data_IF_582153333494
#
_entry.id   IF_582153333494
#
_cell.length_a   1.000
_cell.length_b   1.000
_cell.length_c   1.000
_cell.angle_alpha   90.00
_cell.angle_beta   90.00
_cell.angle_gamma   90.00
#
_symmetry.space_group_name_H-M   'P 1'
#
loop_
_entity.id
_entity.type
_entity.pdbx_description
1 polymer ?
#
# COMPACT_ATOMS: atom_id res chain seq x y z
N UNK A 1 -26.06 53.05 -21.19
CA UNK A 1 -24.64 51.97 -21.09
C UNK A 1 -24.72 51.17 -20.42
N UNK A 2 -25.35 49.58 -21.11
CA UNK A 2 -25.92 48.84 -19.58
C UNK A 2 -24.61 47.93 -19.28
N UNK A 3 -24.32 47.79 -17.71
CA UNK A 3 -23.53 47.10 -17.85
C UNK A 3 -23.97 45.25 -17.72
N UNK A 4 -24.15 44.36 -18.00
CA UNK A 4 -23.96 43.21 -18.78
C UNK A 4 -23.68 41.52 -17.68
N UNK A 5 -22.95 42.61 -16.89
CA UNK A 5 -22.24 41.46 -15.71
C UNK A 5 -22.91 41.44 -14.71
N UNK A 6 -23.88 40.65 -14.17
CA UNK A 6 -24.73 40.33 -12.62
C UNK A 6 -23.39 39.80 -11.55
N UNK A 7 -23.51 39.86 -10.19
CA UNK A 7 -22.68 39.19 -9.12
C UNK A 7 -22.21 37.60 -8.95
N UNK A 8 -21.48 37.48 -9.09
CA UNK A 8 -21.23 36.07 -8.89
C UNK A 8 -21.69 35.26 -7.96
N UNK A 9 -21.98 34.10 -8.29
CA UNK A 9 -22.92 33.65 -7.22
C UNK A 9 -22.17 33.00 -5.72
N UNK A 10 -22.00 33.31 -4.77
CA UNK A 10 -21.35 32.02 -3.73
C UNK A 10 -21.06 33.24 -2.32
N UNK A 11 -21.30 34.24 -2.31
CA UNK A 11 -21.98 34.89 -0.96
C UNK A 11 -23.06 34.46 -0.38
N UNK A 12 -22.55 32.99 0.53
CA UNK A 12 -23.57 32.98 1.70
C UNK A 12 -23.69 33.77 2.75
N UNK A 13 -24.59 34.34 3.41
CA UNK A 13 -24.82 35.27 4.24
C UNK A 13 -24.47 34.99 5.59
N UNK A 14 -24.01 35.60 6.71
CA UNK A 14 -23.91 35.37 7.95
C UNK A 14 -24.84 34.97 8.46
N UNK A 15 -24.83 33.76 9.52
CA UNK A 15 -26.14 33.90 10.25
C UNK A 15 -25.97 35.00 11.19
N UNK A 16 -27.38 35.76 11.77
CA UNK A 16 -27.60 36.66 12.71
C UNK A 16 -27.15 36.09 14.23
N UNK A 17 -26.52 36.86 14.66
CA UNK A 17 -26.50 36.31 16.60
C UNK A 17 -27.85 36.27 17.05
N UNK A 18 -28.08 35.26 17.49
CA UNK A 18 -29.12 35.13 18.61
C UNK A 18 -29.82 34.11 19.17
N UNK A 19 -29.28 32.78 19.41
CA UNK A 19 -29.80 31.46 19.51
C UNK A 19 -28.75 30.78 20.24
N UNK A 20 -29.48 30.63 21.86
CA UNK A 20 -28.79 29.70 22.90
C UNK A 20 -28.35 28.40 22.78
N UNK A 21 -27.32 27.63 22.66
CA UNK A 21 -26.99 26.10 22.80
C UNK A 21 -27.56 25.89 23.84
N UNK A 22 -28.69 24.53 23.41
CA UNK A 22 -28.91 23.07 24.48
C UNK A 22 -27.50 23.07 25.09
N UNK A 23 -27.70 23.19 26.90
CA UNK A 23 -26.74 22.88 27.42
C UNK A 23 -27.09 20.80 27.81
N UNK A 24 -25.51 20.40 27.95
CA UNK A 24 -25.74 18.70 28.66
C UNK A 24 -25.83 18.74 29.35
N UNK A 25 -26.79 18.35 30.33
CA UNK A 25 -27.36 18.54 31.86
C UNK A 25 -27.96 17.04 32.07
N UNK A 26 -27.39 16.58 33.63
CA UNK A 26 -27.87 15.76 34.03
C UNK A 26 -27.88 14.14 34.73
N UNK A 27 -27.50 14.15 35.26
CA UNK A 27 -27.15 12.70 36.07
C UNK A 27 -28.24 12.73 37.01
N UNK A 28 -28.95 11.29 36.61
CA UNK A 28 -29.82 10.71 37.76
C UNK A 28 -30.99 9.72 36.90
N UNK A 29 -31.21 8.18 37.85
CA UNK A 29 -31.78 7.27 36.96
C UNK A 29 -33.20 7.19 37.59
N UNK A 30 -33.84 6.11 36.30
CA UNK A 30 -34.88 5.36 37.26
C UNK A 30 -34.90 4.35 36.72
N UNK A 31 -34.50 2.79 37.76
CA UNK A 31 -35.59 2.06 37.98
C UNK A 31 -36.69 1.34 36.86
N UNK A 32 -36.76 0.50 36.29
CA UNK A 32 -37.34 -0.45 35.83
C UNK A 32 -37.31 -2.18 35.39
N UNK A 33 -37.61 -2.74 35.93
CA UNK A 33 -37.57 -4.37 35.59
C UNK A 33 -37.20 -5.01 34.35
N UNK A 34 -36.70 -5.53 34.00
CA UNK A 34 -36.68 -6.29 32.66
C UNK A 34 -36.82 -7.92 32.78
N UNK A 35 -37.93 -8.41 31.87
CA UNK A 35 -38.90 -9.88 32.35
C UNK A 35 -37.67 -10.18 31.41
N UNK A 36 -36.99 -11.01 31.86
CA UNK A 36 -36.56 -12.77 31.43
C UNK A 36 -37.64 -13.66 30.71
N UNK A 37 -37.65 -14.66 29.93
CA UNK A 37 -37.89 -15.64 29.35
C UNK A 37 -36.63 -16.72 28.68
N UNK A 38 -36.60 -17.47 29.90
CA UNK A 38 -36.77 -18.64 30.18
C UNK A 38 -36.65 -19.99 28.98
N UNK A 39 -35.69 -20.42 30.17
CA UNK A 39 -34.30 -21.06 29.13
C UNK A 39 -34.71 -22.68 28.92
N UNK A 40 -34.16 -23.30 27.72
CA UNK A 40 -34.51 -25.47 27.48
C UNK A 40 -33.21 -25.71 27.14
N UNK A 41 -32.44 -26.45 27.31
CA UNK A 41 -30.97 -26.94 27.07
C UNK A 41 -31.66 -28.05 26.04
N UNK A 42 -30.90 -29.04 25.48
CA UNK A 42 -30.63 -29.05 23.72
C UNK A 42 -31.38 -30.63 23.59
N UNK A 43 -31.35 -31.10 21.86
CA UNK A 43 -31.56 -32.36 21.36
C UNK A 43 -30.39 -32.38 20.84
N UNK A 44 -29.39 -33.38 20.95
CA UNK A 44 -28.83 -33.87 19.98
C UNK A 44 -29.23 -34.76 18.21
N UNK A 45 -29.03 -34.36 17.40
CA UNK A 45 -28.98 -34.78 16.14
C UNK A 45 -28.04 -34.55 15.04
N UNK A 46 -27.36 -35.76 14.20
CA UNK A 46 -26.26 -35.05 13.22
C UNK A 46 -27.35 -34.39 11.98
N UNK A 47 -26.45 -33.80 10.90
CA UNK A 47 -27.19 -33.09 10.07
C UNK A 47 -26.74 -33.67 8.86
N UNK A 48 -27.88 -33.94 7.80
CA UNK A 48 -27.15 -34.48 6.49
C UNK A 48 -27.14 -33.82 5.24
N UNK A 49 -25.96 -34.34 5.10
CA UNK A 49 -25.60 -33.22 3.73
C UNK A 49 -26.39 -33.70 2.53
N UNK A 50 -26.78 -32.42 1.61
CA UNK A 50 -27.02 -32.98 0.02
C UNK A 50 -26.36 -33.40 -0.77
N UNK A 51 -26.39 -34.35 -1.26
CA UNK A 51 -25.64 -35.04 -2.22
C UNK A 51 -25.68 -34.70 -3.81
N UNK A 52 -24.36 -34.52 -4.29
CA UNK A 52 -23.74 -34.20 -5.88
C UNK A 52 -25.08 -35.40 -6.76
N UNK A 53 -25.20 -34.46 -8.04
CA UNK A 53 -26.05 -35.21 -9.23
C UNK A 53 -24.68 -35.64 -10.18
N UNK A 54 -24.42 -36.78 -10.17
CA UNK A 54 -23.60 -37.47 -11.17
C UNK A 54 -24.96 -38.53 -12.09
N UNK A 55 -24.71 -38.27 -13.72
CA UNK A 55 -25.49 -38.97 -14.12
C UNK A 55 -25.09 -40.40 -13.81
N UNK A 56 -25.92 -41.21 -14.66
CA UNK A 56 -25.84 -42.71 -14.93
C UNK A 56 -25.20 -43.44 -15.68
N UNK A 57 -24.38 -44.16 -15.21
CA UNK A 57 -23.91 -45.17 -16.21
C UNK A 57 -25.16 -46.35 -16.80
N UNK A 58 -25.51 -46.30 -18.02
CA UNK A 58 -26.16 -47.65 -19.13
C UNK A 58 -25.53 -48.26 -20.39
N UNK A 59 -25.44 -49.73 -20.53
CA UNK A 59 -24.54 -50.21 -21.82
C UNK A 59 -24.43 -50.27 -22.90
N UNK A 60 -23.41 -49.92 -23.79
CA UNK A 60 -23.79 -49.84 -25.22
C UNK A 60 -23.87 -50.86 -25.88
N UNK A 61 -24.53 -50.93 -26.88
CA UNK A 61 -24.89 -51.61 -28.17
C UNK A 61 -23.86 -51.39 -29.55
N UNK A 62 -23.24 -52.34 -29.64
CA UNK A 62 -22.51 -52.49 -30.82
C UNK A 62 -23.41 -52.69 -32.35
N UNK A 63 -23.47 -51.65 -33.30
CA UNK A 63 -23.22 -52.17 -35.08
C UNK A 63 -22.95 -50.87 -35.94
N UNK A 64 -22.74 -50.83 -36.71
CA UNK A 64 -23.73 -50.24 -38.25
C UNK A 64 -22.46 -49.45 -38.69
N UNK A 65 -21.75 -49.90 -40.03
CA UNK A 65 -20.84 -48.90 -40.98
C UNK A 65 -21.31 -47.92 -41.17
N UNK A 66 -20.43 -46.59 -41.48
CA UNK A 66 -20.84 -45.74 -42.25
C UNK A 66 -19.90 -45.46 -43.64
N UNK A 67 -21.00 -44.76 -44.86
CA UNK A 67 -20.73 -45.12 -45.83
C UNK A 67 -19.71 -43.74 -46.66
N UNK A 68 -19.13 -44.07 -47.54
CA UNK A 68 -18.07 -43.33 -47.69
C UNK A 68 -18.18 -41.73 -48.59
N UNK A 69 -18.11 -40.32 -47.92
CA UNK A 69 -18.03 -39.70 -49.14
C UNK A 69 -17.32 -39.92 -50.21
N UNK A 70 -18.00 -39.28 -52.07
CA UNK A 70 -16.94 -39.48 -53.16
C UNK A 70 -15.94 -38.48 -52.77
N UNK A 71 -14.69 -38.80 -53.28
CA UNK A 71 -13.80 -38.24 -53.34
C UNK A 71 -13.53 -37.00 -54.76
N UNK A 72 -13.59 -35.39 -54.56
CA UNK A 72 -13.52 -34.70 -55.52
C UNK A 72 -12.04 -35.01 -56.41
N UNK A 73 -11.76 -34.67 -57.18
CA UNK A 73 -10.10 -35.07 -57.79
C UNK A 73 -9.62 -33.47 -57.70
N UNK A 74 -8.69 -33.19 -57.06
CA UNK A 74 -7.87 -31.57 -57.07
C UNK A 74 -7.24 -31.28 -56.16
N UNK A 75 -6.98 -32.01 -55.05
CA UNK A 75 -6.38 -31.48 -53.78
C UNK A 75 -5.36 -31.94 -53.77
N UNK A 76 -3.70 -31.89 -53.70
CA UNK A 76 -2.23 -32.24 -52.93
C UNK A 76 -2.56 -32.64 -52.12
N UNK A 77 -2.09 -34.49 -51.62
CA UNK A 77 -2.04 -34.70 -49.96
C UNK A 77 -1.39 -34.24 -48.99
N UNK A 78 -1.79 -33.76 -47.84
CA UNK A 78 -1.50 -33.31 -46.61
C UNK A 78 0.09 -33.71 -45.65
N UNK A 79 0.80 -33.19 -46.02
CA UNK A 79 1.91 -33.74 -45.40
C UNK A 79 1.75 -34.55 -43.73
N UNK A 80 2.41 -35.42 -43.77
CA UNK A 80 2.01 -35.88 -41.91
C UNK A 80 3.43 -34.76 -41.45
N UNK A 81 2.62 -34.01 -40.02
CA UNK A 81 3.10 -33.46 -39.19
C UNK A 81 3.80 -34.44 -38.27
N UNK A 82 5.55 -34.34 -38.51
CA UNK A 82 6.58 -34.88 -37.99
C UNK A 82 6.78 -34.13 -36.69
N UNK A 83 6.78 -34.80 -35.41
CA UNK A 83 8.43 -33.84 -34.83
C UNK A 83 7.80 -32.88 -33.67
N UNK A 84 8.19 -33.00 -32.36
CA UNK A 84 7.82 -31.93 -31.45
C UNK A 84 8.69 -30.53 -31.13
N UNK A 85 8.67 -29.58 -31.08
CA UNK A 85 9.02 -28.35 -30.74
C UNK A 85 10.00 -28.60 -30.12
N UNK A 86 11.72 -28.30 -30.27
CA UNK A 86 12.36 -28.27 -29.03
C UNK A 86 12.05 -27.52 -27.63
N UNK A 87 12.23 -27.69 -26.83
CA UNK A 87 11.88 -26.65 -25.47
C UNK A 87 13.18 -25.62 -26.09
N UNK A 88 11.79 -24.63 -25.69
CA UNK A 88 12.21 -22.80 -26.27
C UNK A 88 13.87 -22.40 -24.67
N UNK A 89 14.60 -22.06 -25.04
CA UNK A 89 15.97 -21.91 -23.95
C UNK A 89 15.33 -20.72 -23.47
N UNK A 90 15.27 -20.72 -22.07
CA UNK A 90 15.20 -19.36 -20.86
C UNK A 90 15.53 -18.14 -21.40
N UNK A 91 14.67 -17.52 -21.97
CA UNK A 91 15.35 -16.07 -22.01
C UNK A 91 15.86 -15.24 -20.98
N UNK A 92 17.19 -14.75 -21.50
CA UNK A 92 17.80 -13.95 -20.23
C UNK A 92 16.87 -12.75 -19.86
N UNK A 93 17.16 -13.16 -18.18
CA UNK A 93 16.24 -12.51 -17.49
C UNK A 93 17.03 -11.14 -17.17
N UNK A 94 16.23 -10.42 -17.93
CA UNK A 94 16.44 -8.45 -17.66
C UNK A 94 16.64 -8.00 -16.23
N UNK A 95 17.27 -7.21 -15.28
CA UNK A 95 17.25 -6.41 -14.57
C UNK A 95 15.69 -6.33 -14.44
N UNK A 96 14.91 -7.26 -13.67
CA UNK A 96 13.42 -6.54 -13.50
C UNK A 96 13.59 -5.98 -12.17
N UNK A 97 13.14 -4.65 -12.41
CA UNK A 97 12.52 -3.61 -11.46
C UNK A 97 11.15 -4.26 -11.15
N UNK A 98 11.54 -5.17 -10.02
CA UNK A 98 9.96 -6.11 -9.75
C UNK A 98 8.87 -5.90 -10.49
N UNK A 99 8.44 -6.55 -11.26
CA UNK A 99 7.20 -7.06 -11.84
C UNK A 99 6.02 -6.90 -11.04
N UNK A 100 5.74 -6.47 -9.76
CA UNK A 100 4.92 -6.93 -9.13
C UNK A 100 3.09 -7.02 -9.47
N UNK A 101 2.71 -7.85 -8.97
CA UNK A 101 1.60 -8.82 -9.36
C UNK A 101 0.49 -7.71 -9.59
N UNK A 102 -0.69 -7.90 -10.70
CA UNK A 102 -1.54 -6.62 -11.02
C UNK A 102 -2.48 -6.67 -9.55
N UNK A 103 -3.13 -5.37 -9.04
CA UNK A 103 -4.13 -5.58 -8.19
C UNK A 103 -5.14 -6.65 -7.90
N UNK A 104 -5.66 -7.07 -7.43
CA UNK A 104 -7.03 -7.64 -6.99
C UNK A 104 -7.91 -7.04 -7.55
N UNK A 105 -9.08 -7.76 -8.85
CA UNK A 105 -9.86 -7.48 -9.00
C UNK A 105 -11.00 -5.86 -7.90
N UNK A 106 -11.37 -4.92 -8.04
CA UNK A 106 -11.93 -3.99 -7.21
C UNK A 106 -11.17 -3.59 -6.46
N UNK A 107 -10.14 -3.69 -6.61
CA UNK A 107 -9.21 -3.13 -5.40
C UNK A 107 -8.19 -2.34 -5.90
N UNK A 108 -7.62 -1.25 -5.51
CA UNK A 108 -6.82 -0.65 -6.01
C UNK A 108 -5.05 -0.97 -5.49
N UNK A 109 -3.82 -0.55 -5.30
CA UNK A 109 -2.39 -0.62 -4.57
C UNK A 109 -1.92 0.59 -4.42
N UNK A 110 -1.33 0.91 -3.53
CA UNK A 110 -0.24 1.83 -3.07
C UNK A 110 1.07 1.45 -2.80
N UNK A 111 1.73 1.49 -3.54
CA UNK A 111 3.06 1.32 -3.65
C UNK A 111 3.92 2.07 -3.07
N UNK A 112 4.68 1.59 -1.10
CA UNK A 112 5.03 2.83 -0.49
C UNK A 112 6.55 2.30 -1.17
N UNK A 113 7.60 3.36 -1.61
CA UNK A 113 8.44 3.27 -1.62
C UNK A 113 9.33 4.24 -0.34
N UNK A 114 10.25 3.32 0.68
CA UNK A 114 10.66 3.82 1.76
C UNK A 114 12.51 3.99 1.57
N UNK A 115 12.92 4.82 1.59
CA UNK A 115 14.31 5.23 1.67
C UNK A 115 14.81 6.12 3.04
N UNK A 116 16.21 5.69 2.96
CA UNK A 116 16.83 6.44 3.84
C UNK A 116 18.39 7.30 3.15
N UNK A 117 18.91 8.21 3.62
CA UNK A 117 19.93 8.57 3.42
C UNK A 117 21.36 7.81 3.92
N UNK A 118 22.43 7.73 2.98
CA UNK A 118 23.39 7.17 3.72
C UNK A 118 23.98 7.13 5.27
N UNK A 119 24.25 8.34 6.09
CA UNK A 119 24.39 8.90 6.99
C UNK A 119 23.68 8.31 7.94
N UNK A 120 22.23 8.38 7.60
CA UNK A 120 21.43 7.46 8.73
C UNK A 120 20.92 5.79 8.25
N UNK A 121 22.04 5.36 8.07
CA UNK A 121 22.06 3.76 7.53
C UNK A 121 21.65 2.92 8.89
N UNK A 122 21.62 3.84 10.25
CA UNK A 122 21.23 2.77 11.55
C UNK A 122 19.88 2.78 11.52
N UNK A 123 18.67 3.36 10.33
CA UNK A 123 17.78 2.86 10.26
C UNK A 123 17.45 1.91 9.35
N UNK A 124 18.22 1.08 8.64
CA UNK A 124 18.32 -0.19 7.99
C UNK A 124 17.75 -1.39 8.57
N UNK A 125 18.25 -1.28 9.93
CA UNK A 125 17.94 -2.48 11.09
C UNK A 125 16.41 -2.39 11.42
N UNK A 126 15.76 -0.63 11.13
CA UNK A 126 14.74 -0.80 12.08
C UNK A 126 13.72 -0.65 11.05
N UNK A 127 12.21 -1.10 10.82
CA UNK A 127 11.21 -1.09 10.23
C UNK A 127 10.55 -0.09 9.91
N UNK A 128 10.09 0.59 8.53
CA UNK A 128 9.08 1.56 8.55
C UNK A 128 7.98 0.90 9.03
N UNK A 129 6.85 1.75 9.60
CA UNK A 129 5.79 1.29 9.95
C UNK A 129 4.85 2.44 9.49
N UNK A 130 3.48 1.63 9.06
CA UNK A 130 2.55 2.51 8.33
C UNK A 130 1.33 2.88 9.08
N UNK A 131 0.34 3.48 8.53
CA UNK A 131 -0.88 3.83 9.30
C UNK A 131 -1.56 4.46 8.53
N UNK A 132 -2.79 3.71 8.32
CA UNK A 132 -4.09 4.01 7.15
C UNK A 132 -5.39 4.75 8.07
N UNK A 133 -5.72 6.19 7.30
CA UNK A 133 -6.46 6.63 8.24
C UNK A 133 -6.52 6.54 9.93
N UNK A 134 -5.09 6.49 10.49
CA UNK A 134 -4.52 6.56 12.05
C UNK A 134 -4.49 5.01 12.54
N UNK A 135 -5.02 4.30 11.78
CA UNK A 135 -5.47 2.68 12.21
C UNK A 135 -3.71 1.99 11.55
N UNK A 136 -2.77 1.40 12.30
CA UNK A 136 -1.94 0.50 12.58
C UNK A 136 -2.27 -0.03 10.81
N UNK A 137 -1.29 -0.44 9.89
CA UNK A 137 -1.13 -1.04 8.67
C UNK A 137 -0.11 -2.05 8.50
N UNK A 138 0.27 -2.79 7.55
CA UNK A 138 1.32 -3.56 7.08
C UNK A 138 2.40 -2.73 7.80
N UNK A 139 3.58 -3.72 8.16
CA UNK A 139 4.78 -3.28 8.16
C UNK A 139 5.71 -3.47 6.92
N UNK A 140 6.09 -2.09 6.81
CA UNK A 140 6.82 -1.45 5.17
C UNK A 140 8.60 -2.47 5.34
N UNK A 141 9.03 -2.62 4.11
CA UNK A 141 10.54 -2.63 3.90
C UNK A 141 11.01 -1.36 3.49
N UNK A 142 12.17 -1.26 3.87
CA UNK A 142 13.36 -0.55 3.21
C UNK A 142 13.50 -1.16 1.59
N UNK A 143 12.69 0.29 0.62
CA UNK A 143 12.35 -0.15 -0.84
C UNK A 143 10.86 -0.09 -0.83
N UNK A 144 10.70 -1.01 -1.65
CA UNK A 144 9.04 -0.82 -2.67
C UNK A 144 8.22 -2.05 -1.44
N UNK A 145 6.98 -1.11 -0.87
CA UNK A 145 6.03 -2.04 -0.27
C UNK A 145 4.92 -2.20 -1.00
N UNK A 146 4.35 -3.18 -1.28
CA UNK A 146 3.05 -3.13 -2.24
C UNK A 146 1.98 -3.14 -0.98
N UNK A 147 0.69 -2.69 -1.34
CA UNK A 147 -0.06 -2.17 -0.03
C UNK A 147 -2.24 -2.30 -0.35
N UNK A 148 -2.51 -2.99 -1.18
CA UNK A 148 -3.63 -3.52 -1.45
C UNK A 148 -4.81 -2.52 -0.68
N UNK A 149 -5.91 -1.68 -1.48
CA UNK A 149 -6.78 -1.22 -0.74
C UNK A 149 -7.68 -1.13 -1.06
N UNK A 150 -9.14 -0.83 -1.08
CA UNK A 150 -10.31 -0.58 -1.84
C UNK A 150 -10.34 1.00 -2.50
N UNK A 151 -10.90 1.31 -2.95
CA UNK A 151 -10.97 2.68 -3.80
C UNK A 151 -11.55 3.79 -2.99
N UNK A 152 -10.61 4.75 -2.47
CA UNK A 152 -10.63 6.05 -1.67
C UNK A 152 -9.95 6.55 -1.56
N UNK A 153 -10.27 7.44 -0.45
CA UNK A 153 -8.71 8.64 0.07
C UNK A 153 -8.65 8.01 1.18
N UNK A 154 -6.98 7.77 1.55
CA UNK A 154 -6.39 7.39 2.53
C UNK A 154 -5.27 8.36 3.02
N UNK A 155 -5.44 8.69 4.54
CA UNK A 155 -4.45 9.77 4.85
C UNK A 155 -3.65 7.98 5.26
N UNK A 156 -2.38 8.17 4.48
CA UNK A 156 -0.86 7.33 5.00
C UNK A 156 -0.01 8.01 5.63
N UNK A 157 -0.10 7.61 7.25
CA UNK A 157 0.82 7.90 7.93
C UNK A 157 2.84 7.58 7.76
N UNK A 158 3.39 7.61 7.82
CA UNK A 158 4.79 6.66 7.99
C UNK A 158 5.75 7.33 8.79
N UNK A 159 6.30 6.18 9.56
CA UNK A 159 7.37 6.82 10.53
C UNK A 159 8.38 5.11 11.12
N UNK A 160 9.08 5.34 11.55
CA UNK A 160 10.24 4.43 11.90
C UNK A 160 9.84 4.50 13.33
N UNK A 161 10.11 2.83 13.91
CA UNK A 161 9.93 2.83 15.34
C UNK A 161 11.15 2.56 16.03
N UNK A 162 12.39 3.70 16.13
CA UNK A 162 13.67 3.44 17.07
C UNK A 162 13.81 3.50 18.51
N UNK A 163 14.04 4.24 19.00
CA UNK A 163 14.02 4.82 20.47
C UNK A 163 12.72 5.61 20.53
N UNK A 164 12.22 6.25 19.54
CA UNK A 164 10.83 6.76 19.42
C UNK A 164 10.14 6.90 17.85
N UNK A 165 9.03 7.61 17.53
CA UNK A 165 8.62 7.46 16.21
C UNK A 165 9.36 8.10 15.83
N UNK A 166 10.58 8.37 14.82
CA UNK A 166 11.38 8.78 13.69
C UNK A 166 10.53 9.28 12.62
N UNK A 167 11.04 10.43 12.29
CA UNK A 167 10.66 10.53 10.36
C UNK A 167 9.51 10.00 10.19
N UNK A 168 8.07 11.35 11.37
CA UNK A 168 6.48 11.34 11.28
C UNK A 168 6.11 11.99 9.64
N UNK A 169 5.64 11.36 8.80
CA UNK A 169 5.01 12.07 7.48
C UNK A 169 4.10 11.60 7.09
N UNK A 170 3.33 12.76 6.60
CA UNK A 170 1.58 12.06 6.52
C UNK A 170 1.17 12.39 4.97
N UNK A 171 0.36 11.90 4.37
CA UNK A 171 0.07 12.41 2.91
C UNK A 171 -1.56 11.58 2.62
N UNK A 172 -2.60 12.77 2.19
CA UNK A 172 -3.62 12.21 1.41
C UNK A 172 -3.49 11.61 0.03
N UNK A 173 -3.38 9.78 -0.35
CA UNK A 173 -3.45 9.39 -1.28
C UNK A 173 -4.96 9.14 -1.85
N UNK A 174 -5.73 9.26 -3.17
CA UNK A 174 -6.37 8.75 -3.63
C UNK A 174 -6.37 7.71 -4.25
N UNK A 175 -6.87 6.52 -4.24
CA UNK A 175 -6.71 5.03 -4.24
C UNK A 175 -8.35 4.76 -5.70
N UNK A 176 -7.79 4.54 -6.81
CA UNK A 176 -9.04 4.23 -7.74
C UNK A 176 -8.58 2.86 -7.87
N UNK A 177 -9.61 1.75 -8.45
CA UNK A 177 -9.97 0.63 -8.67
C UNK A 177 -8.86 0.17 -9.54
N UNK A 178 -8.71 -1.05 -9.82
CA UNK A 178 -7.30 -1.44 -10.50
C UNK A 178 -6.29 -0.35 -10.57
N UNK A 179 -6.25 0.87 -10.14
CA UNK A 179 -4.98 1.71 -10.08
C UNK A 179 -3.92 1.38 -9.36
N UNK A 180 -2.44 1.69 -10.05
CA UNK A 180 -1.31 1.34 -8.85
C UNK A 180 -0.97 2.84 -8.67
N UNK A 181 -0.60 3.38 -7.54
CA UNK A 181 -0.20 4.60 -6.64
C UNK A 181 0.73 4.41 -6.02
N UNK A 182 1.94 4.88 -6.79
CA UNK A 182 3.16 5.02 -6.28
C UNK A 182 3.59 6.29 -5.07
N UNK A 183 3.96 6.20 -4.06
CA UNK A 183 4.06 6.84 -2.71
C UNK A 183 5.88 6.60 -1.98
N UNK A 184 6.11 7.68 -2.31
CA UNK A 184 7.83 7.85 -1.96
C UNK A 184 7.82 8.14 -0.71
N UNK A 185 8.60 7.79 0.33
CA UNK A 185 8.92 8.18 1.47
C UNK A 185 10.30 8.10 1.69
N UNK A 186 10.60 9.41 2.33
CA UNK A 186 12.39 9.62 2.78
C UNK A 186 12.44 10.26 4.30
N UNK A 187 13.15 9.29 4.83
CA UNK A 187 13.35 9.62 6.06
C UNK A 187 13.98 10.31 6.71
N UNK A 188 14.28 11.01 7.27
CA UNK A 188 15.41 12.22 7.55
C UNK A 188 16.51 11.61 8.69
N UNK A 189 17.65 12.51 7.87
CA UNK A 189 19.04 12.25 8.48
C UNK A 189 19.36 12.29 9.77
N UNK A 190 18.63 13.09 10.59
CA UNK A 190 18.27 13.75 11.92
C UNK A 190 17.29 13.31 12.59
N UNK A 191 16.91 12.32 13.81
CA UNK A 191 16.12 11.44 14.17
C UNK A 191 15.10 12.63 14.87
N UNK A 192 15.44 13.60 14.67
CA UNK A 192 14.55 14.91 15.55
C UNK A 192 13.32 15.57 14.67
N UNK A 193 13.73 15.06 12.97
CA UNK A 193 12.81 15.55 12.15
C UNK A 193 11.52 14.94 11.52
N UNK A 194 10.94 15.27 11.24
CA UNK A 194 9.64 14.36 10.20
C UNK A 194 10.65 14.28 8.90
N UNK A 195 9.77 13.20 8.45
CA UNK A 195 10.24 12.22 7.15
C UNK A 195 9.51 13.60 6.14
N UNK A 196 9.57 13.31 4.55
CA UNK A 196 9.10 13.42 3.94
C UNK A 196 8.64 12.27 2.61
N UNK A 197 7.60 12.94 2.88
CA UNK A 197 6.28 11.72 1.69
C UNK A 197 5.83 12.66 0.78
N UNK A 198 5.28 12.11 -0.63
CA UNK A 198 4.80 12.38 -1.88
C UNK A 198 4.56 11.34 -3.11
N UNK A 199 4.02 12.02 -4.18
CA UNK A 199 3.99 11.01 -5.06
C UNK A 199 4.92 11.24 -5.95
N UNK A 200 6.43 11.80 -5.32
CA UNK A 200 7.61 11.88 -6.47
C UNK A 200 9.02 11.73 -5.48
N UNK A 201 9.80 10.68 -6.15
CA UNK A 201 11.03 10.81 -5.00
C UNK A 201 10.92 11.73 -4.31
N UNK A 202 11.48 11.31 -2.96
CA UNK A 202 11.59 12.63 -1.82
C UNK A 202 13.16 12.55 -1.58
N UNK A 203 13.92 13.79 -1.49
CA UNK A 203 14.84 14.63 -0.52
C UNK A 203 14.64 13.81 0.91
N UNK A 204 15.76 13.23 1.89
CA UNK A 204 15.59 12.98 3.06
C UNK A 204 15.79 14.46 3.81
N UNK A 205 14.82 14.67 4.61
CA UNK A 205 15.47 16.22 5.13
C UNK A 205 16.61 15.93 6.18
N UNK A 206 17.24 17.20 6.35
CA UNK A 206 18.42 17.40 7.12
C UNK A 206 19.30 17.18 6.20
N UNK A 207 19.53 16.84 5.12
CA UNK A 207 21.32 16.01 4.95
C UNK A 207 21.93 17.40 4.84
N UNK A 208 21.38 18.83 4.60
CA UNK A 208 22.49 19.79 4.73
C UNK A 208 22.83 19.32 6.03
N UNK A 209 22.69 19.83 7.05
CA UNK A 209 22.49 20.25 8.37
C UNK A 209 23.38 19.23 9.29
N UNK A 210 23.26 17.94 8.29
CA UNK A 210 24.16 16.58 8.75
C UNK A 210 25.36 16.67 8.55
N UNK A 211 25.44 16.94 6.95
CA UNK A 211 26.88 17.28 6.69
C UNK A 211 27.61 18.61 7.04
N UNK A 212 26.54 19.92 7.37
CA UNK A 212 27.55 20.90 8.17
C UNK A 212 27.87 20.09 9.15
N UNK A 213 27.51 20.22 9.84
CA UNK A 213 27.91 19.37 12.05
C UNK A 213 28.83 18.24 11.18
N UNK A 214 28.81 17.50 10.43
CA UNK A 214 30.27 16.45 10.37
C UNK A 214 31.22 17.43 9.71
N UNK A 215 31.52 18.35 8.77
CA UNK A 215 31.90 18.64 7.99
C UNK A 215 32.48 19.89 9.56
N UNK A 216 31.91 20.62 10.00
CA UNK A 216 32.47 21.83 11.21
C UNK A 216 33.26 20.66 12.24
N UNK A 217 32.79 19.39 12.29
CA UNK A 217 33.20 18.72 13.72
C UNK A 217 34.58 18.48 13.26
N UNK A 218 35.31 17.91 12.09
CA UNK A 218 36.00 17.60 11.26
C UNK A 218 37.08 18.53 11.19
N UNK A 219 36.70 19.97 10.79
CA UNK A 219 37.61 20.98 10.87
C UNK A 219 38.16 21.17 11.99
N UNK A 220 37.00 21.35 12.96
CA UNK A 220 37.68 21.94 14.48
C UNK A 220 38.07 20.78 14.77
N UNK A 221 38.36 19.54 14.68
CA UNK A 221 39.30 18.21 14.95
C UNK A 221 40.26 18.17 14.23
N UNK A 222 40.66 18.77 13.56
CA UNK A 222 41.38 19.19 12.53
C UNK A 222 42.64 20.48 12.52
N UNK A 223 41.58 21.45 13.61
CA UNK A 223 42.34 22.80 14.19
C UNK A 223 43.15 22.66 15.45
N UNK A 224 42.16 21.35 16.21
CA UNK A 224 42.49 21.39 17.91
C UNK A 224 44.24 20.42 17.21
N UNK A 225 43.91 19.44 16.90
CA UNK A 225 45.05 18.82 16.25
C UNK A 225 46.57 19.44 16.07
N UNK A 226 46.35 20.59 15.10
CA UNK A 226 47.33 21.00 14.56
C UNK A 226 47.55 22.54 15.66
N UNK A 227 46.85 23.12 16.31
CA UNK A 227 46.88 23.92 17.14
C UNK A 227 48.08 23.01 18.40
N UNK A 228 47.84 21.62 18.87
CA UNK A 228 48.00 20.54 20.00
C UNK A 228 49.67 20.45 19.21
N UNK A 229 50.14 20.24 17.91
CA UNK A 229 51.70 19.98 17.12
C UNK A 229 51.86 21.45 17.29
N UNK A 230 51.63 22.47 17.53
CA UNK A 230 52.27 23.48 17.40
C UNK A 230 52.51 24.06 18.57
N UNK A 231 51.87 23.64 19.87
CA UNK A 231 51.71 23.90 21.24
C UNK A 231 53.23 22.87 21.51
N UNK A 232 53.49 22.23 21.19
CA UNK A 232 54.37 21.47 21.44
C UNK A 232 55.52 21.56 20.73
N UNK A 233 55.91 21.99 19.59
CA UNK A 233 56.78 22.29 18.39
C UNK A 233 57.42 23.40 19.11
N UNK A 234 56.47 24.80 20.15
CA UNK A 234 57.40 25.69 20.70
C UNK A 234 57.81 25.32 21.84
N UNK A 235 57.57 23.93 22.71
CA UNK A 235 57.46 24.05 24.10
C UNK A 235 58.83 23.51 24.27
#
# INVERSE_FOLDING_TARGET
MTNPYGPPPGQQPYPPQGQPMPQPGGYGPPSGPIPQPGGYGPPSGPIPQPGGYGPPSGPIPQQGGYPQPQMQPGMPPPMPQQGGYPPQPPAPVAPQGQLMAPPPPGMGRIVIDCSYFWLAFMLMFFKPQVTINGQPGPILTWGKTPVDLPPGQYQIGIHVNYLWRVGEATAVIPVNAGQQVDVHYAAPVIVFMNGAIGPTPQKAPGVGLALGIMGGSLALCFLIILLSIISVAVS
#
